data_IF_373354251005
#
_entry.id   IF_373354251005
#
_cell.length_a   1.000
_cell.length_b   1.000
_cell.length_c   1.000
_cell.angle_alpha   90.00
_cell.angle_beta   90.00
_cell.angle_gamma   90.00
#
_symmetry.space_group_name_H-M   'P 1'
#
loop_
_entity.id
_entity.type
_entity.pdbx_description
1 polymer ?
#
# COMPACT_ATOMS: atom_id res chain seq x y z
N UNK A 1 21.41 -5.11 -20.03
CA UNK A 1 20.93 -5.82 -18.53
C UNK A 1 19.98 -4.98 -17.82
N UNK A 2 18.63 -5.93 -17.75
CA UNK A 2 17.90 -5.60 -16.94
C UNK A 2 17.79 -6.43 -15.62
N UNK A 3 17.24 -6.06 -14.46
CA UNK A 3 16.67 -6.18 -13.42
C UNK A 3 15.88 -5.42 -13.08
N UNK A 4 15.18 -6.51 -11.58
CA UNK A 4 13.77 -5.47 -10.46
C UNK A 4 14.14 -5.88 -9.60
N UNK A 5 14.24 -5.05 -8.64
CA UNK A 5 13.89 -5.53 -7.34
C UNK A 5 12.91 -4.79 -6.42
N UNK A 6 12.60 -5.40 -5.30
CA UNK A 6 11.47 -5.54 -4.78
C UNK A 6 11.67 -5.55 -2.78
N UNK A 7 10.66 -5.27 -2.22
CA UNK A 7 10.90 -4.90 -1.15
C UNK A 7 9.52 -4.95 -0.37
N UNK A 8 9.33 -5.62 1.13
CA UNK A 8 7.98 -6.06 1.66
C UNK A 8 7.93 -4.90 2.77
N UNK A 9 8.85 -4.08 2.85
CA UNK A 9 9.48 -3.19 4.20
C UNK A 9 10.31 -3.38 5.14
N UNK A 10 10.51 -2.09 5.80
CA UNK A 10 11.88 -2.61 6.84
C UNK A 10 11.02 -2.04 8.09
N UNK A 11 11.76 -3.07 8.96
CA UNK A 11 11.24 -3.00 10.69
C UNK A 11 11.33 -4.15 10.96
N UNK A 12 11.08 -4.56 11.98
CA UNK A 12 11.03 -6.12 12.95
C UNK A 12 9.92 -6.80 12.71
N UNK A 13 10.15 -7.80 12.05
CA UNK A 13 9.20 -8.95 11.80
C UNK A 13 8.79 -9.50 13.38
N UNK A 14 8.36 -9.12 14.15
CA UNK A 14 8.04 -9.70 15.41
C UNK A 14 7.73 -11.51 15.91
N UNK A 15 6.73 -12.03 15.18
CA UNK A 15 6.54 -12.97 14.09
C UNK A 15 7.22 -13.79 13.59
N UNK A 16 7.43 -15.07 13.90
CA UNK A 16 8.82 -15.47 13.44
C UNK A 16 7.94 -16.50 12.13
N UNK A 17 6.99 -16.85 12.55
CA UNK A 17 6.24 -17.42 11.70
C UNK A 17 5.66 -17.08 10.57
N UNK A 18 5.77 -15.47 10.31
CA UNK A 18 5.33 -14.33 9.45
C UNK A 18 7.16 -14.35 8.37
N UNK A 19 8.24 -14.61 8.78
CA UNK A 19 9.22 -14.58 7.97
C UNK A 19 9.12 -15.00 6.74
N UNK A 20 9.09 -16.20 6.64
CA UNK A 20 8.49 -17.35 5.72
C UNK A 20 8.18 -16.99 4.49
N UNK A 21 6.47 -16.44 5.18
CA UNK A 21 5.26 -16.21 4.12
C UNK A 21 6.04 -14.18 3.76
N UNK A 22 6.98 -13.65 4.21
CA UNK A 22 7.29 -12.26 4.03
C UNK A 22 8.04 -12.43 2.66
N UNK A 23 9.57 -13.90 2.90
CA UNK A 23 10.12 -13.82 1.79
C UNK A 23 9.78 -14.39 0.79
N UNK A 24 8.74 -15.45 0.73
CA UNK A 24 7.66 -15.77 -0.18
C UNK A 24 6.85 -14.79 -0.94
N UNK A 25 6.14 -13.83 -0.04
CA UNK A 25 5.07 -12.35 -0.84
C UNK A 25 6.29 -11.83 -1.86
N UNK A 26 7.60 -11.25 -0.87
CA UNK A 26 8.69 -10.59 -2.06
C UNK A 26 9.26 -11.07 -3.22
N UNK A 27 9.02 -12.90 -3.12
CA UNK A 27 9.87 -13.26 -4.00
C UNK A 27 8.81 -13.12 -5.32
N UNK A 28 7.49 -13.48 -5.13
CA UNK A 28 5.81 -13.79 -5.91
C UNK A 28 6.11 -12.30 -6.80
N UNK A 29 5.69 -11.22 -5.55
CA UNK A 29 6.13 -9.81 -6.48
C UNK A 29 7.17 -9.94 -7.72
N UNK A 30 8.57 -10.20 -6.92
CA UNK A 30 9.53 -10.02 -8.05
C UNK A 30 9.02 -10.65 -9.28
N UNK A 31 8.83 -12.15 -9.33
CA UNK A 31 8.30 -12.73 -10.38
C UNK A 31 7.06 -12.17 -11.14
N UNK A 32 5.94 -11.16 -10.47
CA UNK A 32 4.91 -10.86 -10.47
C UNK A 32 5.94 -9.47 -12.10
N UNK A 33 6.56 -8.96 -11.43
CA UNK A 33 7.01 -7.67 -12.20
C UNK A 33 8.08 -8.08 -13.37
N UNK A 34 8.61 -9.15 -12.82
CA UNK A 34 9.92 -9.79 -14.12
C UNK A 34 8.95 -10.28 -15.41
N UNK A 35 7.88 -11.02 -15.03
CA UNK A 35 6.96 -11.32 -16.16
C UNK A 35 6.91 -10.35 -17.44
N UNK A 36 6.40 -8.91 -16.34
CA UNK A 36 6.06 -7.76 -17.45
C UNK A 36 7.78 -6.93 -18.14
N UNK A 37 8.28 -6.70 -16.99
CA UNK A 37 9.76 -6.49 -17.36
C UNK A 37 10.22 -6.96 -19.14
N UNK A 38 10.27 -8.55 -18.81
CA UNK A 38 10.77 -9.10 -20.16
C UNK A 38 10.19 -8.87 -20.86
N UNK A 39 9.14 -8.46 -21.25
CA UNK A 39 7.93 -8.08 -22.59
C UNK A 39 8.69 -6.48 -22.25
N UNK A 40 9.47 -5.97 -21.65
CA UNK A 40 9.50 -4.25 -22.04
C UNK A 40 9.56 -3.48 -21.72
N UNK A 41 8.44 -3.70 -20.38
CA UNK A 41 7.94 -2.33 -19.81
C UNK A 41 8.74 -2.63 -18.27
N UNK A 42 9.24 -1.30 -18.24
CA UNK A 42 9.34 -0.93 -16.70
C UNK A 42 8.21 -0.38 -15.86
N UNK A 43 7.19 0.51 -16.66
CA UNK A 43 6.33 0.76 -15.58
C UNK A 43 5.29 -0.32 -15.36
N UNK A 44 4.80 -1.40 -16.42
CA UNK A 44 4.04 -2.31 -15.96
C UNK A 44 4.70 -3.29 -15.02
N UNK A 45 6.28 -3.26 -15.32
CA UNK A 45 6.58 -4.29 -14.22
C UNK A 45 6.44 -3.87 -12.63
N UNK A 46 6.65 -2.51 -11.96
CA UNK A 46 6.67 -2.35 -10.89
C UNK A 46 5.35 -1.74 -10.86
N UNK A 47 4.18 -1.84 -11.44
CA UNK A 47 2.39 -2.06 -11.46
C UNK A 47 2.41 -3.36 -10.94
N UNK A 48 2.51 -4.52 -11.46
CA UNK A 48 2.11 -5.56 -11.10
C UNK A 48 2.85 -6.29 -10.04
N UNK A 49 3.98 -5.88 -9.63
CA UNK A 49 5.02 -6.44 -8.27
C UNK A 49 4.49 -5.70 -7.10
N UNK A 50 4.24 -4.28 -7.35
CA UNK A 50 3.10 -3.64 -6.46
C UNK A 50 1.93 -4.26 -6.09
N UNK A 51 1.25 -4.71 -7.05
CA UNK A 51 -0.18 -5.03 -6.69
C UNK A 51 -0.42 -6.28 -6.03
N UNK A 52 1.02 -7.36 -6.45
CA UNK A 52 1.44 -8.25 -5.61
C UNK A 52 1.52 -8.35 -4.73
N UNK A 53 2.25 -7.48 -3.49
CA UNK A 53 2.46 -7.00 -2.05
C UNK A 53 1.04 -6.33 -1.85
N UNK A 54 0.19 -5.72 -2.76
CA UNK A 54 -0.99 -5.17 -2.34
C UNK A 54 -1.88 -5.65 -1.95
N UNK A 55 -1.98 -7.14 -2.99
CA UNK A 55 -2.88 -8.08 -2.66
C UNK A 55 -2.41 -9.18 -1.71
N UNK A 56 -1.24 -8.82 -0.87
CA UNK A 56 -0.89 -9.92 0.23
C UNK A 56 -0.69 -9.66 1.57
N UNK A 57 -1.79 -9.73 1.84
CA UNK A 57 -1.93 -9.12 3.90
C UNK A 57 -0.96 -9.78 4.77
N UNK A 58 -0.24 -9.86 4.43
CA UNK A 58 1.46 -10.09 5.08
C UNK A 58 2.23 -8.22 5.13
N UNK A 59 2.02 -7.71 4.59
CA UNK A 59 2.62 -6.47 3.72
C UNK A 59 1.81 -5.38 4.49
N UNK A 60 2.16 -4.19 4.40
CA UNK A 60 1.43 -2.97 4.98
C UNK A 60 0.82 -2.48 3.57
N UNK A 61 -0.05 -2.36 2.93
CA UNK A 61 -0.19 -2.15 1.82
C UNK A 61 -1.28 -2.04 1.20
N UNK A 62 -2.03 -1.58 0.65
CA UNK A 62 -3.35 -2.42 0.24
C UNK A 62 -4.30 -2.84 1.14
N UNK A 63 -4.63 -4.54 1.02
CA UNK A 63 -4.90 -5.39 1.44
C UNK A 63 -4.26 -5.67 2.38
N UNK A 64 -4.32 -5.73 3.89
CA UNK A 64 -3.37 -5.65 5.39
C UNK A 64 -2.65 -3.93 5.38
N UNK A 65 -3.19 -2.89 4.81
CA UNK A 65 -2.81 -2.00 5.38
C UNK A 65 -3.05 -2.07 7.10
N UNK A 66 -2.32 -1.20 7.90
CA UNK A 66 -2.63 -0.80 9.07
C UNK A 66 -3.74 0.36 9.12
N UNK A 67 -4.80 -0.04 10.46
CA UNK A 67 -5.38 1.18 10.72
C UNK A 67 -5.19 2.86 11.24
N UNK A 68 -6.08 3.36 10.93
CA UNK A 68 -6.20 4.60 11.55
C UNK A 68 -6.61 5.04 13.32
N UNK A 69 -6.32 6.25 13.73
CA UNK A 69 -6.72 6.28 15.25
C UNK A 69 -8.60 5.86 15.03
N UNK A 70 -9.31 5.55 14.24
CA UNK A 70 -10.42 5.60 13.69
C UNK A 70 -10.91 4.34 13.54
N UNK A 71 -9.75 3.12 13.57
CA UNK A 71 -9.56 1.83 12.81
C UNK A 71 -10.87 1.87 11.48
N UNK A 72 -9.90 3.13 10.69
CA UNK A 72 -10.21 3.01 8.93
C UNK A 72 -9.05 2.66 8.51
N UNK A 73 -8.77 2.22 7.14
CA UNK A 73 -7.53 2.04 5.94
C UNK A 73 -7.62 3.31 5.52
N UNK A 74 -6.23 4.16 5.55
CA UNK A 74 -5.95 5.14 4.60
C UNK A 74 -4.84 4.96 4.09
N UNK A 75 -4.57 4.69 3.09
CA UNK A 75 -3.27 4.44 1.99
C UNK A 75 -2.49 5.18 1.29
N UNK A 76 -1.40 5.36 1.20
CA UNK A 76 -0.78 6.37 -0.20
C UNK A 76 0.46 5.71 -0.69
N UNK A 77 0.29 5.67 -2.01
CA UNK A 77 0.94 5.03 -3.27
C UNK A 77 1.80 6.18 -4.28
N UNK A 78 2.44 5.51 -4.84
CA UNK A 78 3.11 6.74 -5.81
C UNK A 78 4.06 5.73 -7.06
N UNK A 79 4.05 5.89 -8.31
CA UNK A 79 4.82 5.93 -9.74
C UNK A 79 5.38 6.95 -10.37
N UNK A 80 6.39 6.45 -10.89
CA UNK A 80 7.06 7.28 -11.82
C UNK A 80 7.69 6.40 -12.98
N UNK A 81 7.89 7.39 -14.16
CA UNK A 81 8.42 6.55 -15.22
C UNK A 81 9.45 7.72 -15.84
N UNK A 82 10.87 6.88 -15.40
CA UNK A 82 11.87 7.78 -15.43
C UNK A 82 12.59 8.09 -17.00
N UNK A 83 12.19 7.73 -17.85
CA UNK A 83 12.13 8.24 -18.85
C UNK A 83 11.78 9.63 -19.71
N UNK A 84 11.08 9.68 -19.24
CA UNK A 84 9.60 11.07 -19.27
C UNK A 84 9.73 11.87 -17.80
N UNK A 85 9.70 11.38 -17.20
CA UNK A 85 9.77 12.29 -15.72
C UNK A 85 8.75 12.36 -15.07
N UNK A 86 7.57 11.68 -16.00
CA UNK A 86 6.40 11.57 -15.26
C UNK A 86 5.84 10.63 -14.01
N UNK A 87 5.06 11.47 -13.32
CA UNK A 87 4.70 10.99 -11.83
C UNK A 87 3.21 10.96 -11.58
N UNK A 88 3.31 9.98 -10.88
CA UNK A 88 1.21 9.84 -10.24
C UNK A 88 1.42 9.40 -9.18
N UNK A 89 0.38 9.79 -8.04
CA UNK A 89 0.48 9.62 -6.67
C UNK A 89 -1.25 10.12 -6.78
N UNK A 90 -1.31 8.79 -5.29
CA UNK A 90 -2.53 9.44 -4.31
C UNK A 90 -2.32 9.09 -2.75
N UNK A 91 -2.46 10.05 -1.80
CA UNK A 91 -2.46 9.88 -0.33
C UNK A 91 -3.98 9.60 -0.28
N UNK A 92 -3.68 9.23 1.36
CA UNK A 92 -5.45 9.17 2.18
C UNK A 92 -6.26 8.47 1.70
N UNK A 93 -5.95 7.57 0.54
CA UNK A 93 -7.04 7.02 -0.35
C UNK A 93 -7.61 5.95 0.48
N UNK A 94 -9.13 5.46 0.45
CA UNK A 94 -9.42 4.67 0.93
C UNK A 94 -10.67 3.55 0.13
N UNK A 95 -10.78 3.09 -0.03
CA UNK A 95 -12.47 2.09 -0.71
C UNK A 95 -11.92 1.57 -2.04
N UNK A 96 -10.29 1.26 -2.17
CA UNK A 96 -9.70 0.86 -3.29
C UNK A 96 -9.03 -0.24 -2.82
N UNK A 97 -8.88 -1.27 -4.02
CA UNK A 97 -7.88 -3.01 -3.91
C UNK A 97 -6.27 -2.48 -3.85
N UNK A 98 -5.68 -1.48 -4.88
CA UNK A 98 -4.81 -1.24 -5.23
C UNK A 98 -4.16 0.10 -5.65
N UNK A 99 -3.86 0.74 -4.49
CA UNK A 99 -3.62 2.51 -4.76
C UNK A 99 -2.77 2.51 -5.85
N UNK A 100 -1.79 1.32 -5.86
CA UNK A 100 -1.10 1.78 -7.09
C UNK A 100 -1.52 2.21 -8.49
N UNK A 101 -2.48 1.60 -8.67
CA UNK A 101 -3.04 1.56 -10.20
C UNK A 101 -3.61 2.55 -10.08
N UNK A 102 -4.45 3.03 -8.93
CA UNK A 102 -4.72 4.65 -9.41
C UNK A 102 -3.88 5.95 -9.33
N UNK A 103 -2.86 5.77 -8.80
CA UNK A 103 -1.65 6.03 -8.50
C UNK A 103 -1.12 6.74 -10.04
N UNK A 104 -1.22 5.38 -11.04
CA UNK A 104 -0.75 5.33 -12.11
C UNK A 104 -1.91 6.07 -13.36
N UNK A 105 -3.32 5.74 -13.00
CA UNK A 105 -4.16 6.54 -13.72
C UNK A 105 -4.28 7.91 -13.28
N UNK A 106 -3.71 8.14 -12.33
CA UNK A 106 -3.46 9.82 -11.85
C UNK A 106 -2.16 10.41 -12.47
N UNK A 107 -1.51 9.67 -13.05
CA UNK A 107 -0.30 9.93 -13.84
C UNK A 107 -0.79 10.03 -15.12
N UNK A 108 -1.17 9.18 -16.13
CA UNK A 108 -1.82 8.82 -17.42
C UNK A 108 -3.05 9.76 -18.31
N UNK A 109 -4.05 10.41 -16.22
CA UNK A 109 -5.37 10.57 -17.07
C UNK A 109 -5.32 11.94 -16.48
N UNK A 110 -4.14 12.85 -15.78
CA UNK A 110 -4.86 13.83 -15.44
C UNK A 110 -3.49 14.93 -15.87
N UNK A 111 -3.68 16.48 -15.80
CA UNK A 111 -2.41 17.06 -15.71
C UNK A 111 -1.61 17.32 -14.10
N UNK A 112 -1.91 16.41 -13.05
CA UNK A 112 -1.74 16.35 -11.82
C UNK A 112 -0.91 15.41 -11.10
N UNK A 113 -0.08 15.98 -10.29
CA UNK A 113 0.98 14.64 -9.75
C UNK A 113 0.25 13.71 -8.70
N UNK A 114 -0.82 14.43 -8.27
CA UNK A 114 -0.98 14.06 -6.60
C UNK A 114 -2.85 14.29 -6.29
N UNK A 115 -2.97 13.20 -5.78
CA UNK A 115 -4.67 13.37 -5.95
C UNK A 115 -4.85 12.87 -4.46
N UNK A 116 -5.87 13.01 -3.24
CA UNK A 116 -5.83 13.34 -1.89
C UNK A 116 -7.11 12.93 -1.24
N UNK A 117 -6.95 11.80 -0.72
CA UNK A 117 -8.35 11.75 0.11
C UNK A 117 -9.67 11.29 -0.68
N UNK A 118 -10.53 12.20 -0.78
CA UNK A 118 -11.92 12.29 -1.07
C UNK A 118 -12.27 12.32 -2.58
N UNK A 119 -11.29 13.21 -3.07
CA UNK A 119 -10.77 13.44 -4.47
C UNK A 119 -9.94 12.40 -5.23
N UNK A 120 -9.24 11.75 -4.26
CA UNK A 120 -8.72 10.62 -5.08
C UNK A 120 -9.52 9.23 -5.31
N UNK A 121 -10.57 8.95 -4.09
CA UNK A 121 -11.60 7.97 -3.95
C UNK A 121 -12.54 8.29 -5.52
N UNK A 122 -13.05 9.84 -5.76
CA UNK A 122 -13.93 10.19 -6.74
C UNK A 122 -13.22 9.68 -8.09
N UNK A 123 -11.68 10.20 -8.21
CA UNK A 123 -11.27 10.08 -9.31
C UNK A 123 -10.70 8.03 -9.57
N UNK A 124 -10.80 7.35 -8.37
CA UNK A 124 -10.77 5.73 -8.79
C UNK A 124 -12.40 5.24 -9.23
N UNK A 125 -13.12 6.19 -8.62
CA UNK A 125 -14.16 5.59 -9.28
C UNK A 125 -14.68 6.27 -10.64
N UNK A 126 -14.54 6.93 -10.98
CA UNK A 126 -14.83 7.48 -12.38
C UNK A 126 -13.39 6.64 -13.35
N UNK A 127 -12.34 6.48 -12.80
CA UNK A 127 -11.37 5.28 -13.97
C UNK A 127 -12.22 4.20 -13.57
N UNK A 128 -12.66 3.19 -13.04
CA UNK A 128 -13.62 2.56 -13.10
C UNK A 128 -12.86 1.09 -11.70
N UNK A 129 -12.71 1.79 -10.89
CA UNK A 129 -11.97 0.81 -9.77
C UNK A 129 -13.38 1.05 -8.65
N UNK A 130 -13.62 -0.49 -8.78
CA UNK A 130 -14.74 -0.94 -7.76
C UNK A 130 -14.70 -0.49 -6.27
N UNK A 131 -15.56 -0.64 -5.98
CA UNK A 131 -14.99 -0.45 -3.95
C UNK A 131 -14.98 -1.61 -3.54
N UNK A 132 -14.01 -1.17 -2.75
CA UNK A 132 -12.95 -2.56 -1.65
C UNK A 132 -13.04 -2.24 -0.61
N UNK A 133 -12.76 -2.94 0.38
CA UNK A 133 -12.63 -3.19 1.68
C UNK A 133 -11.20 -3.99 1.97
N UNK A 134 -10.07 -3.48 2.09
CA UNK A 134 -8.76 -3.88 2.37
C UNK A 134 -8.65 -4.32 4.37
N UNK A 135 -9.54 -4.16 4.88
CA UNK A 135 -9.50 -4.22 6.59
C UNK A 135 -9.27 -6.03 6.19
N UNK A 136 -8.32 -6.57 7.12
CA UNK A 136 -8.07 -8.71 7.52
C UNK A 136 -8.53 -7.70 9.12
N UNK A 137 -8.87 -9.27 9.61
CA UNK A 137 -9.10 -9.12 11.05
C UNK A 137 -8.44 -9.20 11.44
N UNK A 138 -7.35 -9.97 11.47
CA UNK A 138 -5.55 -9.86 12.07
C UNK A 138 -5.91 -7.91 12.14
N UNK A 139 -5.48 -7.34 11.49
CA UNK A 139 -5.24 -5.92 11.12
C UNK A 139 -6.43 -5.12 12.29
N UNK A 140 -8.08 -5.36 12.38
CA UNK A 140 -8.94 -5.51 13.21
C UNK A 140 -8.52 -5.36 14.84
N UNK A 141 -7.95 -7.01 15.04
CA UNK A 141 -7.15 -7.24 15.83
C UNK A 141 -6.65 -6.51 16.81
N UNK A 142 -5.38 -6.28 16.01
CA UNK A 142 -3.99 -5.60 16.40
C UNK A 142 -4.24 -4.12 16.89
N UNK A 143 -5.02 -3.22 15.96
CA UNK A 143 -5.97 -1.79 16.01
C UNK A 143 -6.56 -2.01 17.47
N UNK A 144 -7.28 -3.15 17.93
CA UNK A 144 -8.45 -2.88 19.04
C UNK A 144 -7.26 -3.15 20.26
N UNK A 145 -6.45 -4.10 20.44
CA UNK A 145 -5.25 -4.19 21.23
C UNK A 145 -4.63 -2.50 21.82
N UNK A 146 -4.13 -2.09 20.47
CA UNK A 146 -3.13 -0.59 20.24
C UNK A 146 -4.56 0.30 21.02
N UNK A 147 -5.80 0.68 20.72
CA UNK A 147 -6.32 1.53 21.60
C UNK A 147 -6.72 1.36 22.92
N UNK A 148 -7.08 -0.31 23.25
CA UNK A 148 -7.18 -0.35 24.64
C UNK A 148 -5.72 0.04 25.19
N UNK A 149 -4.62 -0.14 25.00
CA UNK A 149 -3.62 -0.17 25.24
C UNK A 149 -3.66 2.07 25.42
N UNK A 150 -3.68 2.29 24.05
CA UNK A 150 -3.38 3.94 24.47
C UNK A 150 -4.29 4.77 25.27
N UNK A 151 -5.85 3.63 25.18
CA UNK A 151 -6.96 3.94 26.68
C UNK A 151 -6.49 4.03 27.93
N UNK A 152 -5.48 2.78 28.25
CA UNK A 152 -5.38 2.42 29.61
C UNK A 152 -3.96 3.52 29.90
N UNK A 153 -3.18 3.60 28.92
CA UNK A 153 -1.63 4.08 29.35
C UNK A 153 -1.02 5.24 28.46
N UNK A 154 -2.57 5.91 27.79
CA UNK A 154 -2.47 7.25 27.57
C UNK A 154 -1.51 6.98 26.38
N UNK A 155 -0.43 6.22 25.93
CA UNK A 155 0.89 5.79 24.77
C UNK A 155 1.07 4.61 24.28
N UNK A 156 1.15 4.46 22.86
CA UNK A 156 1.62 3.46 22.35
C UNK A 156 2.32 3.52 21.51
N UNK A 157 3.81 2.78 21.16
CA UNK A 157 4.89 2.59 20.31
C UNK A 157 4.97 3.52 19.59
N UNK A 158 3.93 3.45 18.79
CA UNK A 158 4.69 4.52 17.58
C UNK A 158 4.00 6.60 17.72
N UNK A 159 3.00 6.82 19.06
CA UNK A 159 2.82 7.85 19.17
C UNK A 159 2.76 8.24 20.56
N UNK A 160 4.76 7.75 20.70
CA UNK A 160 5.32 8.48 22.16
C UNK A 160 5.04 9.71 22.79
N UNK A 161 4.60 10.93 21.55
CA UNK A 161 4.69 12.21 21.95
C UNK A 161 3.31 12.68 21.94
N UNK A 162 2.16 11.76 21.78
CA UNK A 162 0.88 11.66 22.02
C UNK A 162 0.53 11.60 23.39
N UNK A 163 0.62 12.28 24.39
CA UNK A 163 -0.04 11.74 25.57
C UNK A 163 -1.65 12.02 26.11
N UNK A 164 -2.09 12.90 25.11
CA UNK A 164 -3.70 13.02 25.24
C UNK A 164 -3.95 12.77 23.90
N UNK A 165 -4.99 11.89 23.93
CA UNK A 165 -6.13 11.54 22.85
C UNK A 165 -7.56 11.77 23.77
#
# INVERSE_FOLDING_TARGET
MIAIIVHGGAGTIKKEEKIPKAIEGVKEAALAGWKELKKGSALDAVEEAIKSLEDNPIFNAGTGSVLTLDGKVEMDAAVMRGKTLEAGAVASIWGVKNPISVARKVMEKTDHVLLVGEGAVKFARIMGFDEYNPITEERREQWKKLREKLLKEGTIPYWKKISEL
#
